data_IF_010555213233
#
_entry.id   IF_010555213233
#
_cell.length_a   1.000
_cell.length_b   1.000
_cell.length_c   1.000
_cell.angle_alpha   90.00
_cell.angle_beta   90.00
_cell.angle_gamma   90.00
#
_symmetry.space_group_name_H-M   'P 1'
#
loop_
_entity.id
_entity.type
_entity.pdbx_description
1 polymer ?
#
# COMPACT_ATOMS: atom_id res chain seq x y z
N UNK A 1 8.76 0.79 12.74
CA UNK A 1 8.07 0.90 11.45
C UNK A 1 8.92 1.48 10.43
N UNK A 2 9.29 0.64 9.12
CA UNK A 2 9.99 1.01 8.32
C UNK A 2 9.07 1.26 7.14
N UNK A 3 8.48 2.62 6.51
CA UNK A 3 7.70 2.89 5.67
C UNK A 3 8.56 4.26 4.89
N UNK A 4 7.78 4.24 3.64
CA UNK A 4 8.45 5.18 2.78
C UNK A 4 7.76 7.04 3.49
N UNK A 5 6.51 6.84 4.12
CA UNK A 5 5.54 7.51 4.49
C UNK A 5 6.32 8.37 6.07
N UNK A 6 5.91 9.47 6.06
CA UNK A 6 6.12 10.16 7.41
C UNK A 6 5.35 9.65 8.72
N UNK A 7 6.08 9.56 9.72
CA UNK A 7 5.66 8.28 10.50
C UNK A 7 4.02 8.98 11.30
N UNK A 8 4.03 10.33 11.60
CA UNK A 8 3.23 11.24 12.16
C UNK A 8 1.75 10.96 11.07
N UNK A 9 1.83 11.11 9.92
CA UNK A 9 0.83 10.95 8.71
C UNK A 9 0.21 9.47 9.09
N UNK A 10 0.59 9.20 8.80
CA UNK A 10 0.42 7.45 9.44
C UNK A 10 -0.14 7.17 10.17
N UNK A 11 0.29 7.38 11.48
CA UNK A 11 -0.59 8.02 12.99
C UNK A 11 -1.60 8.54 12.60
N UNK A 12 -1.60 9.51 11.94
CA UNK A 12 -3.03 10.22 11.84
C UNK A 12 -4.07 9.49 11.22
N UNK A 13 -3.59 8.95 9.80
CA UNK A 13 -4.24 7.60 9.30
C UNK A 13 -4.74 6.50 10.04
N UNK A 14 -4.06 6.07 11.01
CA UNK A 14 -4.95 4.91 12.09
C UNK A 14 -6.08 5.77 13.17
N UNK A 15 -5.31 6.68 13.45
CA UNK A 15 -6.43 7.34 14.04
C UNK A 15 -7.47 7.69 13.88
N UNK A 16 -7.86 7.62 12.14
CA UNK A 16 -9.18 8.43 11.51
C UNK A 16 -9.24 10.13 11.48
N UNK A 17 -8.14 10.89 12.11
CA UNK A 17 -7.60 12.06 12.32
C UNK A 17 -6.92 12.93 10.80
N UNK A 18 -6.81 12.46 9.72
CA UNK A 18 -6.08 12.61 8.83
C UNK A 18 -6.77 13.10 7.52
N UNK A 19 -6.70 14.69 7.50
CA UNK A 19 -7.77 15.40 6.74
C UNK A 19 -7.62 14.94 5.31
N UNK A 20 -6.34 14.57 4.95
CA UNK A 20 -6.32 14.69 3.42
C UNK A 20 -5.61 13.08 2.91
N UNK A 21 -6.45 11.59 3.47
CA UNK A 21 -6.00 10.51 3.26
C UNK A 21 -4.88 10.39 1.75
N UNK A 22 -5.52 11.02 0.84
CA UNK A 22 -5.04 10.54 -0.40
C UNK A 22 -3.79 10.86 -0.62
N UNK A 23 -2.98 11.88 0.78
CA UNK A 23 -1.28 11.99 0.34
C UNK A 23 -0.92 11.13 0.91
N UNK A 24 -1.33 9.90 1.70
CA UNK A 24 -0.40 9.05 2.58
C UNK A 24 -1.21 7.46 1.62
N UNK A 25 -2.21 7.24 1.29
CA UNK A 25 -2.76 6.25 0.57
C UNK A 25 -2.90 6.16 -0.71
N UNK A 26 -2.63 5.06 -1.15
CA UNK A 26 -2.72 4.67 -2.76
C UNK A 26 -1.25 4.95 -3.43
N UNK A 27 -1.13 4.95 -4.85
CA UNK A 27 0.54 5.09 -5.00
C UNK A 27 0.82 6.09 -5.03
N UNK A 28 2.40 6.47 -4.78
CA UNK A 28 3.07 7.54 -4.28
C UNK A 28 4.66 7.21 -5.28
N UNK A 29 4.70 8.41 -5.94
CA UNK A 29 6.48 8.66 -6.28
C UNK A 29 7.48 8.80 -4.85
N UNK A 30 8.21 7.96 -4.94
CA UNK A 30 9.34 8.13 -3.79
C UNK A 30 10.33 7.83 -3.65
N UNK A 31 11.80 8.41 -2.89
CA UNK A 31 13.27 8.38 -3.29
C UNK A 31 13.31 7.35 -2.50
N UNK A 32 14.11 6.15 -2.81
CA UNK A 32 15.00 5.10 -1.86
C UNK A 32 16.18 5.25 -2.01
N UNK A 33 17.21 4.63 -1.32
CA UNK A 33 18.64 4.54 -1.47
C UNK A 33 19.02 4.23 -2.91
N UNK A 34 18.12 2.96 -3.69
CA UNK A 34 18.25 2.38 -5.12
C UNK A 34 18.16 3.25 -6.25
N UNK A 35 17.45 5.03 -5.76
CA UNK A 35 17.03 5.59 -7.21
C UNK A 35 15.62 5.74 -6.66
N UNK A 36 14.04 6.67 -7.62
CA UNK A 36 12.88 6.42 -7.94
C UNK A 36 12.11 5.11 -7.59
N UNK A 37 11.64 5.12 -6.93
CA UNK A 37 10.45 3.93 -6.62
C UNK A 37 9.13 4.81 -6.50
N UNK A 38 8.07 3.51 -6.50
CA UNK A 38 6.56 3.82 -6.40
C UNK A 38 6.23 2.82 -5.28
N UNK A 39 5.51 3.71 -3.86
CA UNK A 39 4.94 2.94 -2.95
C UNK A 39 3.53 2.96 -2.88
N UNK A 40 2.86 1.93 -2.96
CA UNK A 40 1.51 1.67 -2.81
C UNK A 40 0.94 0.95 -1.08
N UNK A 41 0.35 2.08 -0.78
CA UNK A 41 -0.17 2.07 0.37
C UNK A 41 -2.07 2.09 0.47
N UNK A 42 -2.16 0.68 1.59
CA UNK A 42 -3.31 0.74 1.65
C UNK A 42 -3.52 0.43 3.72
N UNK A 43 -4.99 0.85 3.81
CA UNK A 43 -5.12 0.53 5.23
C UNK A 43 -6.46 -0.39 5.35
N UNK A 44 -6.19 -0.99 5.96
CA UNK A 44 -7.00 -2.06 5.56
C UNK A 44 -7.04 -3.28 7.01
N UNK A 45 -8.09 -2.73 8.04
CA UNK A 45 -8.20 -3.39 9.45
C UNK A 45 -8.32 -5.21 9.55
N UNK A 46 -9.14 -5.37 8.61
CA UNK A 46 -9.67 -6.70 8.69
C UNK A 46 -8.91 -7.47 7.53
N UNK A 47 -7.79 -7.30 7.13
CA UNK A 47 -6.90 -7.99 6.05
C UNK A 47 -5.81 -8.77 6.78
N UNK A 48 -5.37 -9.75 6.98
CA UNK A 48 -4.96 -10.83 7.45
C UNK A 48 -2.95 -10.31 6.54
N UNK A 49 -3.45 -10.46 5.22
CA UNK A 49 -2.21 -10.55 4.38
C UNK A 49 -2.85 -9.53 2.93
N UNK A 50 -2.27 -8.26 2.36
CA UNK A 50 -2.44 -7.60 1.56
C UNK A 50 -1.23 -8.10 0.33
N UNK A 51 -1.48 -7.87 -1.05
CA UNK A 51 -0.95 -7.88 -2.55
C UNK A 51 -1.02 -6.60 -3.39
N UNK A 52 -0.58 -6.45 -4.42
CA UNK A 52 -0.50 -5.46 -5.11
C UNK A 52 -0.13 -6.27 -6.80
N UNK A 53 -1.44 -6.73 -7.40
CA UNK A 53 -1.36 -6.55 -8.30
C UNK A 53 -1.31 -6.02 -9.86
N UNK A 54 -0.26 -5.65 -10.76
CA UNK A 54 0.05 -4.88 -11.62
C UNK A 54 -0.44 -5.64 -12.30
N UNK A 55 -1.83 -4.71 -13.49
CA UNK A 55 -2.57 -5.27 -14.26
C UNK A 55 -1.55 -5.34 -15.61
N UNK A 56 -0.47 -4.53 -15.96
CA UNK A 56 0.25 -4.70 -16.91
C UNK A 56 0.88 -5.75 -16.94
N UNK A 57 2.13 -5.85 -16.19
CA UNK A 57 2.49 -7.55 -16.01
C UNK A 57 1.68 -8.37 -15.15
N UNK A 58 0.74 -8.50 -14.96
CA UNK A 58 0.51 -9.85 -14.33
C UNK A 58 0.80 -10.21 -12.72
N UNK A 59 2.21 -9.50 -12.69
CA UNK A 59 2.84 -9.68 -11.36
C UNK A 59 1.76 -9.71 -10.13
N UNK A 60 1.84 -9.99 -8.99
CA UNK A 60 1.35 -9.86 -7.49
C UNK A 60 2.66 -10.06 -6.74
N UNK A 61 2.92 -8.64 -6.04
CA UNK A 61 3.87 -8.35 -4.79
C UNK A 61 2.80 -8.41 -3.90
N UNK A 62 3.77 -8.89 -3.02
CA UNK A 62 3.48 -8.91 -1.28
C UNK A 62 3.12 -7.30 -0.58
N UNK A 63 2.55 -7.03 -0.10
CA UNK A 63 2.53 -6.27 0.98
C UNK A 63 2.69 -6.13 1.93
N UNK A 64 3.98 -5.29 2.60
CA UNK A 64 4.24 -5.45 4.00
C UNK A 64 4.05 -4.92 5.04
N UNK A 65 3.29 -5.50 6.24
CA UNK A 65 2.03 -5.30 7.27
C UNK A 65 2.84 -4.06 8.08
N UNK A 66 2.84 -3.01 8.04
CA UNK A 66 4.17 -1.92 8.52
C UNK A 66 3.68 -1.84 10.18
N UNK A 67 1.89 -1.69 9.93
CA UNK A 67 1.62 -1.78 11.35
C UNK A 67 0.69 -2.58 11.91
N UNK A 68 0.08 -3.39 12.99
CA UNK A 68 -0.49 -4.58 12.88
C UNK A 68 -1.81 -3.81 13.29
N UNK A 69 -2.00 -2.56 13.51
CA UNK A 69 -3.56 -2.18 12.75
C UNK A 69 -4.19 -2.24 11.18
N UNK A 70 -3.31 -2.81 10.15
CA UNK A 70 -3.44 -3.32 9.07
C UNK A 70 -3.13 -2.27 7.79
N UNK A 71 -2.17 -0.81 8.56
CA UNK A 71 -1.42 -0.39 7.53
C UNK A 71 -0.70 -0.68 6.33
N UNK A 72 -0.49 -1.40 5.35
CA UNK A 72 0.12 -2.10 4.37
C UNK A 72 1.23 -1.00 3.81
N UNK A 73 2.12 -1.69 2.89
CA UNK A 73 2.80 -1.34 1.81
C UNK A 73 3.66 -1.83 0.95
N UNK A 74 3.66 -2.03 0.01
CA UNK A 74 4.24 -2.50 -1.11
C UNK A 74 5.40 -1.38 -2.09
N UNK A 75 6.94 -1.96 -2.13
CA UNK A 75 7.59 -0.77 -2.57
C UNK A 75 8.13 -1.45 -4.10
N UNK A 76 7.97 -0.85 -4.77
CA UNK A 76 8.20 -1.23 -6.69
C UNK A 76 9.94 -0.37 -6.80
N UNK A 77 10.94 -0.91 -6.41
CA UNK A 77 12.09 -0.67 -6.02
C UNK A 77 12.27 -0.20 -7.95
N UNK A 78 12.91 0.84 -8.40
CA UNK A 78 13.39 1.33 -9.55
C UNK A 78 12.21 1.73 -10.71
N UNK A 79 11.08 1.28 -10.26
CA UNK A 79 9.88 1.88 -10.79
C UNK A 79 9.71 3.62 -10.85
N UNK A 80 9.77 4.12 -12.04
CA UNK A 80 9.66 5.66 -12.12
C UNK A 80 8.16 6.41 -11.99
N UNK A 81 7.18 5.01 -12.56
CA UNK A 81 5.84 5.73 -13.03
C UNK A 81 4.57 4.73 -12.34
N UNK A 82 3.49 5.71 -12.10
CA UNK A 82 2.82 5.03 -11.31
C UNK A 82 2.27 4.14 -12.58
N UNK A 83 1.14 3.29 -12.17
CA UNK A 83 0.20 2.04 -13.13
C UNK A 83 -0.79 1.72 -12.32
N UNK A 84 -1.52 0.72 -13.35
CA UNK A 84 -2.93 0.21 -12.98
C UNK A 84 -2.58 -1.09 -12.22
N UNK A 85 -3.47 -0.83 -11.05
CA UNK A 85 -3.26 -2.15 -9.83
C UNK A 85 -4.59 -2.19 -9.31
N UNK A 86 -4.28 -3.74 -9.08
CA UNK A 86 -5.60 -4.14 -7.85
C UNK A 86 -4.89 -4.15 -6.90
N UNK A 87 -5.69 -4.50 -5.47
CA UNK A 87 -5.24 -4.83 -4.26
C UNK A 87 -5.92 -6.30 -4.24
N UNK A 88 -5.02 -7.32 -3.53
CA UNK A 88 -5.02 -8.53 -3.09
C UNK A 88 -5.52 -8.80 -2.22
N UNK A 89 -6.64 -8.87 -1.33
CA UNK A 89 -6.93 -9.00 -0.06
C UNK A 89 -6.82 -10.49 0.29
N UNK A 90 -6.32 -11.24 1.34
CA UNK A 90 -6.56 -12.35 2.25
C UNK A 90 -6.96 -12.14 3.49
N UNK A 91 -8.47 -12.61 3.76
CA UNK A 91 -8.76 -12.42 5.18
C UNK A 91 -7.87 -13.46 5.99
N UNK A 92 -8.47 -13.47 7.45
CA UNK A 92 -8.43 -14.66 8.33
C UNK A 92 -8.69 -15.79 8.15
N UNK A 93 -9.91 -16.27 7.08
CA UNK A 93 -10.09 -17.38 7.09
C UNK A 93 -9.19 -18.18 5.76
N UNK A 94 -8.28 -17.17 5.12
CA UNK A 94 -7.89 -17.73 3.95
C UNK A 94 -8.27 -17.29 2.42
N UNK A 95 -9.10 -16.53 2.71
CA UNK A 95 -10.15 -16.31 1.01
C UNK A 95 -9.61 -15.00 0.64
N UNK A 96 -9.19 -15.23 -0.37
CA UNK A 96 -8.74 -14.16 -1.24
C UNK A 96 -9.92 -13.42 -2.05
N UNK A 97 -9.48 -11.96 -1.78
CA UNK A 97 -10.34 -11.00 -3.08
C UNK A 97 -9.90 -10.05 -3.84
N UNK A 98 -9.76 -9.74 -4.98
CA UNK A 98 -9.47 -8.58 -5.65
C UNK A 98 -10.31 -7.43 -5.44
N UNK A 99 -9.85 -6.01 -5.63
CA UNK A 99 -10.18 -5.13 -5.19
C UNK A 99 -9.88 -3.67 -6.00
N UNK A 100 -10.73 -2.47 -6.34
CA UNK A 100 -9.90 -1.61 -6.89
C UNK A 100 -9.47 -0.65 -5.45
N UNK A 101 -8.37 -0.08 -5.93
CA UNK A 101 -7.71 1.00 -4.24
C UNK A 101 -9.09 2.18 -4.50
N UNK A 102 -9.21 2.30 -3.72
CA UNK A 102 -10.25 3.41 -3.22
C UNK A 102 -9.28 4.64 -3.37
N UNK A 103 -8.58 4.79 -3.31
CA UNK A 103 -7.55 5.99 -3.40
C UNK A 103 -6.18 5.84 -4.68
N UNK A 104 -7.01 4.74 -6.07
CA UNK A 104 -6.03 5.24 -7.20
C UNK A 104 -7.03 5.73 -7.77
#
# INVERSE_FOLDING_TARGET
>A
MRTTAPREEVARILAGTHHDPFHVLGAHHVQVRGGPAVAVRAFLPETARAGVRDLGSGTLQPMERIHPDGFFEALFAGRSELFSYRLVLTGKDGGTREIVDPYS
#
